data_IF_060674382974
#
_entry.id   IF_060674382974
#
_cell.length_a   1.000
_cell.length_b   1.000
_cell.length_c   1.000
_cell.angle_alpha   90.00
_cell.angle_beta   90.00
_cell.angle_gamma   90.00
#
_symmetry.space_group_name_H-M   'P 1'
#
loop_
_entity.id
_entity.type
_entity.pdbx_description
1 polymer ?
#
# COMPACT_ATOMS: atom_id res chain seq x y z
N UNK A 1 -72.29 -7.46 -35.96
CA UNK A 1 -71.11 -9.05 -35.01
C UNK A 1 -69.99 -9.29 -35.51
N UNK A 2 -69.56 -9.37 -36.80
CA UNK A 2 -68.05 -9.47 -37.40
C UNK A 2 -66.69 -8.14 -37.40
N UNK A 3 -67.66 -7.13 -37.29
CA UNK A 3 -67.27 -5.52 -36.96
C UNK A 3 -66.63 -5.44 -35.81
N UNK A 4 -67.35 -5.59 -35.09
CA UNK A 4 -67.17 -5.78 -33.45
C UNK A 4 -65.54 -6.80 -32.94
N UNK A 5 -65.72 -8.01 -33.84
CA UNK A 5 -64.43 -8.91 -33.92
C UNK A 5 -63.49 -8.70 -34.65
N UNK A 6 -63.61 -7.78 -35.91
CA UNK A 6 -62.36 -7.22 -36.22
C UNK A 6 -61.75 -5.95 -35.44
N UNK A 7 -62.12 -5.29 -35.11
CA UNK A 7 -61.79 -4.08 -34.15
C UNK A 7 -61.15 -4.73 -32.66
N UNK A 8 -62.08 -5.50 -32.05
CA UNK A 8 -61.65 -6.19 -30.89
C UNK A 8 -60.12 -6.91 -31.19
N UNK A 9 -60.01 -7.94 -32.33
CA UNK A 9 -58.76 -8.26 -32.75
C UNK A 9 -57.46 -6.51 -33.32
N UNK A 10 -57.81 -5.89 -33.65
CA UNK A 10 -57.05 -4.64 -33.86
C UNK A 10 -56.70 -4.32 -32.28
N UNK A 11 -57.22 -3.94 -31.55
CA UNK A 11 -57.20 -3.82 -29.90
C UNK A 11 -55.98 -4.65 -29.58
N UNK A 12 -56.75 -6.20 -29.97
CA UNK A 12 -55.40 -6.92 -29.11
C UNK A 12 -54.20 -7.11 -29.60
N UNK A 13 -53.94 -6.57 -30.96
CA UNK A 13 -52.81 -6.76 -31.72
C UNK A 13 -52.10 -5.97 -31.52
N UNK A 14 -52.48 -4.37 -31.31
CA UNK A 14 -51.81 -3.11 -30.87
C UNK A 14 -51.47 -3.28 -29.23
N UNK A 15 -52.19 -3.74 -28.48
CA UNK A 15 -51.73 -4.11 -27.18
C UNK A 15 -50.61 -5.27 -26.89
N UNK A 16 -50.65 -6.34 -27.48
CA UNK A 16 -49.35 -7.10 -27.90
C UNK A 16 -48.44 -6.46 -28.63
N UNK A 17 -48.51 -5.52 -29.13
CA UNK A 17 -47.42 -4.80 -30.04
C UNK A 17 -46.91 -3.46 -29.08
N UNK A 18 -47.65 -3.00 -27.94
CA UNK A 18 -47.67 -2.30 -26.81
C UNK A 18 -46.54 -2.98 -25.81
N UNK A 19 -46.73 -3.58 -25.01
CA UNK A 19 -46.24 -4.51 -24.42
C UNK A 19 -44.95 -5.14 -24.99
N UNK A 20 -45.13 -5.47 -26.28
CA UNK A 20 -43.87 -6.14 -26.75
C UNK A 20 -42.97 -4.74 -27.16
N UNK A 21 -43.01 -4.05 -27.28
CA UNK A 21 -41.94 -2.48 -27.42
C UNK A 21 -41.65 -2.42 -25.96
N UNK A 22 -42.72 -2.30 -25.00
CA UNK A 22 -42.54 -2.07 -23.53
C UNK A 22 -41.31 -2.84 -22.83
N UNK A 23 -41.37 -4.29 -23.06
CA UNK A 23 -40.65 -5.18 -22.94
C UNK A 23 -39.15 -5.13 -23.05
N UNK A 24 -39.12 -4.83 -24.58
CA UNK A 24 -37.72 -4.46 -25.38
C UNK A 24 -37.37 -3.24 -25.04
N UNK A 25 -37.83 -2.45 -24.61
CA UNK A 25 -37.29 -1.31 -23.88
C UNK A 25 -36.72 -1.12 -22.68
N UNK A 26 -37.77 -1.86 -21.72
CA UNK A 26 -37.37 -2.50 -20.50
C UNK A 26 -35.96 -3.63 -20.69
N UNK A 27 -35.66 -4.48 -21.70
CA UNK A 27 -34.72 -5.54 -21.68
C UNK A 27 -33.67 -4.37 -22.47
N UNK A 28 -34.09 -3.58 -23.17
CA UNK A 28 -32.73 -2.73 -23.58
C UNK A 28 -32.52 -1.69 -22.43
N UNK A 29 -33.10 -1.25 -21.75
CA UNK A 29 -32.77 -0.42 -20.19
C UNK A 29 -32.15 -1.30 -19.19
N UNK A 30 -32.54 -2.76 -19.09
CA UNK A 30 -31.84 -3.28 -18.43
C UNK A 30 -30.36 -3.98 -18.92
N UNK A 31 -30.07 -3.93 -19.99
CA UNK A 31 -28.90 -4.30 -20.69
C UNK A 31 -28.12 -2.92 -20.33
N UNK A 32 -28.50 -1.25 -20.54
CA UNK A 32 -27.20 -0.72 -20.43
C UNK A 32 -27.26 -0.06 -19.08
N UNK A 33 -28.38 -0.36 -18.18
CA UNK A 33 -28.30 -0.51 -17.06
C UNK A 33 -27.03 -1.09 -16.26
N UNK A 34 -26.79 -2.72 -17.08
CA UNK A 34 -26.29 -3.80 -16.34
C UNK A 34 -24.85 -3.74 -17.36
N UNK A 35 -24.33 -3.11 -18.35
CA UNK A 35 -23.14 -2.32 -18.65
C UNK A 35 -22.97 -1.22 -18.29
N UNK A 36 -23.64 -0.44 -17.25
CA UNK A 36 -22.99 0.58 -17.17
C UNK A 36 -22.72 0.21 -15.61
N UNK A 37 -23.52 -0.62 -14.62
CA UNK A 37 -23.06 -1.16 -13.67
C UNK A 37 -21.55 -2.38 -13.86
N UNK A 38 -21.86 -2.92 -14.76
CA UNK A 38 -20.29 -3.47 -15.10
C UNK A 38 -18.91 -2.73 -15.25
N UNK A 39 -19.51 -1.19 -16.16
CA UNK A 39 -18.20 -0.16 -16.13
C UNK A 39 -18.13 0.37 -15.02
N UNK A 40 -19.10 0.65 -13.89
CA UNK A 40 -18.48 0.78 -12.63
C UNK A 40 -17.59 -0.38 -11.45
N UNK A 41 -17.31 -1.18 -11.95
CA UNK A 41 -16.12 -1.61 -11.08
C UNK A 41 -14.92 -0.82 -11.45
N UNK A 42 -14.57 -0.64 -10.36
CA UNK A 42 -13.72 0.01 -9.99
C UNK A 42 -12.29 -0.67 -10.56
N UNK A 43 -12.10 -2.09 -10.91
CA UNK A 43 -11.08 -2.84 -11.42
C UNK A 43 -10.62 -2.33 -12.93
N UNK A 44 -11.36 -1.75 -13.38
CA UNK A 44 -11.20 -1.56 -14.94
C UNK A 44 -9.35 -1.07 -15.37
N UNK A 45 -9.81 -0.04 -14.60
CA UNK A 45 -7.98 1.04 -14.45
C UNK A 45 -6.92 0.14 -14.03
N UNK A 46 -7.24 -0.85 -12.91
CA UNK A 46 -6.28 -1.52 -12.62
C UNK A 46 -6.02 -2.69 -13.26
N UNK A 47 -7.05 -3.48 -14.46
CA UNK A 47 -6.52 -4.60 -15.28
C UNK A 47 -5.94 -4.03 -16.30
N UNK A 48 -6.12 -2.82 -17.01
CA UNK A 48 -5.67 -2.41 -17.99
C UNK A 48 -4.02 -2.17 -17.70
N UNK A 49 -3.24 -2.25 -16.67
CA UNK A 49 -2.12 -1.97 -16.25
C UNK A 49 -1.49 -3.07 -17.41
N UNK A 50 0.13 -2.63 -18.30
CA UNK A 50 0.79 -3.15 -19.36
C UNK A 50 1.88 -3.05 -18.64
N UNK A 51 2.86 -4.06 -18.50
CA UNK A 51 4.34 -4.32 -18.44
C UNK A 51 4.95 -4.65 -19.67
N UNK A 52 6.13 -3.31 -19.47
CA UNK A 52 7.01 -3.67 -20.81
C UNK A 52 7.96 -5.46 -20.21
N UNK A 53 7.79 -6.14 -21.37
CA UNK A 53 8.28 -7.64 -20.95
C UNK A 53 9.33 -8.35 -21.80
N UNK A 54 10.16 -6.81 -22.63
CA UNK A 54 11.49 -6.94 -22.75
C UNK A 54 12.22 -6.34 -22.02
N UNK A 55 13.24 -6.81 -21.60
CA UNK A 55 14.39 -6.57 -20.15
C UNK A 55 14.96 -5.78 -20.83
N UNK A 56 15.44 -5.89 -21.52
CA UNK A 56 16.20 -4.91 -22.49
C UNK A 56 16.09 -3.17 -22.67
N UNK A 57 14.52 -2.99 -22.45
CA UNK A 57 13.93 -1.65 -22.65
C UNK A 57 13.55 -1.47 -20.97
N UNK A 58 13.94 -2.42 -20.26
CA UNK A 58 13.13 -1.89 -18.95
C UNK A 58 14.67 -1.35 -17.76
N UNK A 59 14.37 -0.46 -16.91
CA UNK A 59 15.32 -0.36 -16.09
C UNK A 59 15.92 -1.28 -15.37
N UNK A 60 17.44 -1.35 -15.90
CA UNK A 60 18.16 -2.63 -14.99
C UNK A 60 18.30 -2.61 -13.83
N UNK A 61 18.00 -3.16 -12.96
CA UNK A 61 18.61 -3.12 -11.12
C UNK A 61 17.45 -4.52 -11.00
N UNK A 62 18.35 -5.10 -9.43
CA UNK A 62 17.37 -5.95 -8.98
C UNK A 62 16.32 -5.49 -7.84
N UNK A 63 15.28 -5.61 -8.23
CA UNK A 63 13.73 -5.11 -7.97
C UNK A 63 13.58 -5.29 -6.38
N UNK A 64 14.44 -6.85 -6.15
CA UNK A 64 14.33 -6.96 -4.62
C UNK A 64 15.66 -7.36 -3.63
N UNK A 65 16.40 -6.37 -4.24
CA UNK A 65 17.35 -5.51 -3.20
C UNK A 65 17.56 -3.75 -3.55
N UNK A 66 16.46 -3.12 -2.91
CA UNK A 66 16.94 -1.83 -3.23
C UNK A 66 17.98 -1.03 -2.15
N UNK A 67 18.96 -0.97 -2.20
CA UNK A 67 20.27 -0.09 -1.91
C UNK A 67 19.19 0.79 -1.01
N UNK A 68 19.26 1.39 0.25
CA UNK A 68 18.82 2.61 0.86
C UNK A 68 17.68 2.65 0.71
N UNK A 69 16.54 1.74 0.57
CA UNK A 69 15.20 2.09 0.64
C UNK A 69 14.57 0.67 1.67
N UNK A 70 13.37 1.56 2.15
CA UNK A 70 12.46 0.16 2.76
C UNK A 70 11.69 -0.47 1.48
N UNK A 71 11.29 -1.78 1.79
CA UNK A 71 10.57 -2.74 0.99
C UNK A 71 9.66 -3.51 1.84
N UNK A 72 8.28 -3.60 1.49
CA UNK A 72 7.51 -4.79 1.72
C UNK A 72 7.99 -6.32 2.00
N UNK A 73 8.56 -6.95 3.29
CA UNK A 73 8.98 -8.45 2.97
C UNK A 73 8.23 -9.41 2.83
N UNK A 74 7.05 -8.74 3.08
CA UNK A 74 5.89 -9.68 3.17
C UNK A 74 4.26 -9.03 2.57
N UNK A 75 3.90 -9.32 1.99
CA UNK A 75 2.16 -9.00 1.78
C UNK A 75 1.67 -9.83 2.18
N UNK A 76 0.87 -9.63 3.67
CA UNK A 76 -0.20 -10.25 4.27
C UNK A 76 -1.88 -9.80 4.08
N UNK A 77 -2.40 -10.61 4.10
CA UNK A 77 -3.90 -10.69 3.56
C UNK A 77 -4.43 -9.71 4.47
N UNK A 78 -5.27 -8.73 4.60
CA UNK A 78 -5.66 -7.82 5.37
C UNK A 78 -6.99 -8.48 6.18
N UNK A 79 -7.13 -9.29 6.75
CA UNK A 79 -8.32 -10.34 7.60
C UNK A 79 -9.35 -9.12 7.90
N UNK A 80 -9.36 -8.09 8.85
CA UNK A 80 -10.59 -7.25 9.05
C UNK A 80 -10.62 -6.59 7.69
N UNK A 81 -10.54 -6.61 6.63
CA UNK A 81 -10.31 -5.09 5.69
C UNK A 81 -12.17 -5.40 5.18
N UNK A 82 -12.64 -6.25 5.18
CA UNK A 82 -14.26 -6.80 4.72
C UNK A 82 -15.06 -5.85 5.82
N UNK A 83 -14.56 -6.34 6.97
CA UNK A 83 -15.39 -5.52 8.44
C UNK A 83 -15.33 -4.24 8.37
N UNK A 84 -14.19 -3.77 8.17
CA UNK A 84 -13.96 -2.09 8.13
C UNK A 84 -14.25 -1.18 7.10
N UNK A 85 -14.31 -1.89 6.15
CA UNK A 85 -15.04 -1.56 4.86
C UNK A 85 -16.69 -1.28 4.82
N UNK A 86 -16.86 -2.28 5.73
CA UNK A 86 -18.62 -2.31 5.78
C UNK A 86 -19.02 -1.29 6.74
N UNK A 87 -18.11 -1.29 7.66
CA UNK A 87 -18.43 -0.12 8.81
C UNK A 87 -17.98 1.25 8.34
N UNK A 88 -17.22 1.55 7.12
CA UNK A 88 -16.89 2.91 6.55
C UNK A 88 -18.85 2.78 5.57
N UNK A 89 -18.65 1.57 4.69
CA UNK A 89 -20.00 2.06 3.97
C UNK A 89 -21.10 2.47 4.89
N UNK A 90 -21.42 1.37 5.65
CA UNK A 90 -22.89 2.22 6.93
C UNK A 90 -22.76 3.75 7.18
N UNK A 91 -21.65 4.31 7.05
CA UNK A 91 -21.47 5.81 7.40
C UNK A 91 -22.17 6.47 5.84
N UNK A 92 -22.00 6.01 4.97
CA UNK A 92 -22.08 6.98 3.98
C UNK A 92 -23.60 6.79 3.64
N UNK A 93 -24.08 5.31 3.94
CA UNK A 93 -25.39 4.77 3.68
C UNK A 93 -26.37 6.03 4.49
N UNK A 94 -25.80 6.75 5.47
CA UNK A 94 -27.36 7.35 6.36
C UNK A 94 -27.33 8.69 5.74
N UNK A 95 -26.34 9.12 4.86
CA UNK A 95 -26.30 9.76 3.82
C UNK A 95 -26.72 10.02 2.73
N UNK A 96 -28.37 9.35 2.09
CA UNK A 96 -28.63 9.00 0.78
C UNK A 96 -28.37 10.81 0.09
N UNK A 97 -28.21 11.78 0.48
CA UNK A 97 -27.73 13.27 -0.32
C UNK A 97 -26.12 12.95 -0.91
N UNK A 98 -25.77 12.61 -0.19
CA UNK A 98 -24.12 12.22 -0.47
C UNK A 98 -23.80 11.65 -1.91
N UNK A 99 -23.94 10.66 -1.78
CA UNK A 99 -24.22 9.23 -2.73
C UNK A 99 -24.67 9.19 -3.95
N UNK A 100 -25.72 9.94 -4.00
CA UNK A 100 -26.48 10.43 -4.74
C UNK A 100 -25.90 11.50 -5.86
N UNK A 101 -24.70 12.39 -5.53
CA UNK A 101 -24.09 13.19 -6.50
C UNK A 101 -22.79 12.57 -7.10
N UNK A 102 -22.47 13.05 -8.36
CA UNK A 102 -21.81 12.57 -9.49
C UNK A 102 -20.33 13.29 -8.77
N UNK A 103 -19.77 12.33 -7.77
CA UNK A 103 -18.60 12.35 -7.10
C UNK A 103 -17.34 12.04 -8.10
N UNK A 104 -17.93 11.01 -8.75
CA UNK A 104 -16.62 10.36 -9.73
C UNK A 104 -16.41 11.01 -10.94
N UNK A 105 -15.45 11.16 -12.19
CA UNK A 105 -15.23 11.23 -13.63
C UNK A 105 -16.34 10.64 -14.30
N UNK A 106 -16.84 11.48 -15.22
CA UNK A 106 -17.69 10.63 -16.25
C UNK A 106 -17.13 9.60 -17.01
N UNK A 107 -17.33 8.60 -17.48
CA UNK A 107 -16.87 7.42 -17.91
C UNK A 107 -16.41 7.71 -19.33
N UNK A 108 -16.71 8.47 -19.88
CA UNK A 108 -15.64 9.56 -21.12
C UNK A 108 -14.19 9.78 -20.54
N UNK A 109 -14.40 10.34 -18.88
CA UNK A 109 -12.91 10.73 -18.90
C UNK A 109 -12.23 9.63 -17.90
N UNK A 110 -13.14 8.20 -17.77
CA UNK A 110 -12.12 6.93 -17.64
C UNK A 110 -11.73 6.53 -18.85
N UNK A 111 -12.64 6.34 -20.19
CA UNK A 111 -11.97 5.70 -21.25
C UNK A 111 -10.95 6.80 -21.76
N UNK A 112 -10.38 8.09 -21.43
CA UNK A 112 -9.60 8.82 -21.88
C UNK A 112 -8.24 8.25 -20.77
N UNK A 113 -8.04 8.18 -19.21
CA UNK A 113 -7.15 7.22 -19.07
C UNK A 113 -7.07 6.33 -19.02
N UNK A 114 -7.96 5.14 -19.63
CA UNK A 114 -7.39 4.16 -20.05
C UNK A 114 -6.90 3.95 -20.98
N UNK A 115 -7.12 4.94 -22.28
CA UNK A 115 -6.65 4.61 -23.43
C UNK A 115 -5.37 5.07 -23.61
N UNK A 116 -4.70 6.29 -22.46
CA UNK A 116 -3.93 6.61 -21.67
C UNK A 116 -2.81 5.59 -21.27
N UNK A 117 -3.36 5.08 -20.69
CA UNK A 117 -2.53 4.23 -20.22
C UNK A 117 -2.38 2.58 -20.65
N UNK A 118 -2.96 2.37 -21.76
CA UNK A 118 -2.59 1.10 -22.53
C UNK A 118 -1.63 1.55 -23.51
N UNK A 119 -1.52 2.59 -23.89
CA UNK A 119 -0.79 2.59 -24.99
C UNK A 119 0.85 3.53 -24.60
N UNK A 120 0.71 3.22 -22.91
CA UNK A 120 1.98 3.17 -21.83
C UNK A 120 2.33 1.96 -21.43
N UNK A 121 3.11 1.19 -21.96
CA UNK A 121 3.61 0.15 -21.20
C UNK A 121 4.75 0.64 -19.91
N UNK A 122 4.51 -0.29 -18.51
CA UNK A 122 5.31 0.01 -17.48
C UNK A 122 6.79 -0.43 -17.94
N UNK A 123 7.88 -0.06 -18.18
CA UNK A 123 9.23 -0.42 -18.17
C UNK A 123 10.11 0.09 -17.12
N UNK A 124 9.99 1.00 -16.33
CA UNK A 124 10.58 1.86 -15.16
C UNK A 124 9.97 2.49 -14.11
N UNK A 125 10.53 2.52 -12.70
CA UNK A 125 9.94 3.16 -11.15
C UNK A 125 9.19 3.82 -11.89
N UNK A 126 9.93 4.70 -12.45
CA UNK A 126 9.27 6.58 -12.95
C UNK A 126 7.90 6.02 -13.77
N UNK A 127 7.46 5.18 -14.55
CA UNK A 127 6.61 4.97 -15.61
C UNK A 127 5.70 4.28 -14.52
N UNK A 128 6.01 3.53 -13.69
CA UNK A 128 5.07 2.85 -12.44
C UNK A 128 4.33 4.17 -11.80
N UNK A 129 5.33 4.93 -11.46
CA UNK A 129 4.60 5.68 -10.58
C UNK A 129 3.48 6.74 -10.98
N UNK A 130 3.41 7.13 -12.41
CA UNK A 130 2.56 7.71 -13.29
C UNK A 130 1.31 6.81 -13.68
N UNK A 131 1.71 5.65 -13.73
CA UNK A 131 0.68 5.01 -13.75
C UNK A 131 0.02 4.89 -12.01
N UNK A 132 0.38 4.45 -11.01
CA UNK A 132 -0.42 4.49 -10.18
C UNK A 132 -0.82 6.13 -9.69
N UNK A 133 -0.01 7.46 -10.20
CA UNK A 133 -0.91 8.58 -10.19
C UNK A 133 -2.08 8.76 -10.70
N UNK A 134 -2.16 8.63 -12.22
CA UNK A 134 -3.07 8.71 -13.02
C UNK A 134 -4.61 7.13 -12.78
N UNK A 135 -4.04 6.44 -11.64
CA UNK A 135 -5.20 5.28 -12.14
C UNK A 135 -5.83 5.10 -10.41
N UNK A 136 -5.02 5.53 -9.44
CA UNK A 136 -5.12 5.85 -8.13
C UNK A 136 -5.15 7.04 -7.43
N UNK A 137 -3.82 7.71 -7.31
CA UNK A 137 -4.11 9.27 -6.81
C UNK A 137 -4.85 10.11 -6.97
N UNK A 138 -5.12 10.36 -8.65
CA UNK A 138 -6.27 11.64 -8.79
C UNK A 138 -7.15 11.40 -8.11
N UNK A 139 -7.70 9.43 -8.23
CA UNK A 139 -9.46 9.59 -7.87
C UNK A 139 -9.74 10.00 -6.32
N UNK A 140 -8.25 8.97 -5.42
CA UNK A 140 -8.16 9.28 -4.15
C UNK A 140 -8.31 10.87 -3.17
N UNK A 141 -7.58 11.70 -4.02
CA UNK A 141 -8.16 12.73 -4.02
C UNK A 141 -8.76 13.85 -4.09
N UNK A 142 -9.64 13.59 -5.43
CA UNK A 142 -10.83 13.80 -5.64
C UNK A 142 -11.85 12.82 -4.43
N UNK A 143 -11.67 11.63 -4.22
CA UNK A 143 -12.86 11.34 -3.00
C UNK A 143 -12.41 12.41 -1.96
N UNK A 144 -11.44 12.33 -1.17
CA UNK A 144 -10.94 12.96 -0.08
C UNK A 144 -11.49 14.83 -0.08
N UNK A 145 -11.25 15.16 -1.25
CA UNK A 145 -11.73 16.47 -1.79
C UNK A 145 -13.32 16.47 -1.24
N UNK A 146 -13.76 15.79 -2.10
CA UNK A 146 -15.24 15.29 -1.80
C UNK A 146 -16.20 15.26 -0.38
N UNK A 147 -15.13 14.54 0.13
CA UNK A 147 -15.56 13.82 2.25
C UNK A 147 -15.34 15.23 2.58
N UNK A 148 -14.08 16.10 2.58
CA UNK A 148 -13.87 17.23 2.91
C UNK A 148 -14.90 18.33 2.88
N UNK A 149 -15.17 18.56 1.62
CA UNK A 149 -16.07 19.89 1.45
C UNK A 149 -17.51 19.06 1.93
N UNK A 150 -17.55 18.04 1.97
CA UNK A 150 -19.43 18.02 3.26
C UNK A 150 -19.03 18.16 4.72
N UNK A 151 -19.91 18.60 5.42
CA UNK A 151 -19.26 19.04 7.05
C UNK A 151 -19.60 18.01 7.43
N UNK A 152 -20.72 17.29 7.37
CA UNK A 152 -20.97 15.80 8.02
C UNK A 152 -19.55 14.84 8.32
N UNK A 153 -19.72 14.47 6.72
CA UNK A 153 -18.72 13.64 6.45
C UNK A 153 -16.45 13.93 6.70
N UNK A 154 -16.52 15.52 6.96
CA UNK A 154 -15.42 16.21 7.66
C UNK A 154 -15.44 15.79 8.96
N UNK A 155 -16.17 15.92 9.42
CA UNK A 155 -16.13 16.13 11.02
C UNK A 155 -16.26 14.08 11.56
N UNK A 156 -17.27 13.33 11.15
CA UNK A 156 -17.08 11.76 11.50
C UNK A 156 -15.65 11.38 10.90
N UNK A 157 -15.18 11.45 10.01
CA UNK A 157 -14.03 11.11 9.22
C UNK A 157 -12.59 11.40 9.95
N UNK A 158 -12.70 12.81 10.51
CA UNK A 158 -11.54 13.32 11.31
C UNK A 158 -11.18 14.27 10.78
N UNK A 159 -11.40 14.80 8.78
CA UNK A 159 -10.94 15.36 7.88
C UNK A 159 -10.49 16.62 8.38
N UNK A 160 -9.29 16.39 8.55
CA UNK A 160 -8.69 17.97 9.00
C UNK A 160 -7.46 18.40 8.09
N UNK A 161 -7.62 19.03 6.57
CA UNK A 161 -6.67 19.59 6.26
C UNK A 161 -6.87 18.84 4.45
N UNK A 162 -6.16 19.52 3.65
CA UNK A 162 -5.98 19.46 2.31
C UNK A 162 -4.80 17.80 2.30
N UNK A 163 -5.30 16.75 1.43
CA UNK A 163 -4.28 15.74 1.27
C UNK A 163 -3.59 15.72 -0.47
N UNK A 164 -2.46 16.41 -0.56
CA UNK A 164 -1.44 16.09 -1.44
C UNK A 164 -0.55 15.16 -1.55
N UNK A 165 -0.73 14.54 -2.99
CA UNK A 165 0.55 13.65 -3.59
C UNK A 165 1.81 14.04 -3.82
N UNK A 166 2.98 14.44 -3.46
CA UNK A 166 4.26 14.83 -4.14
C UNK A 166 5.00 14.33 -3.82
N UNK A 167 5.84 13.90 -5.19
CA UNK A 167 6.90 13.32 -5.26
C UNK A 167 8.27 13.77 -5.12
N UNK A 168 9.15 12.92 -3.68
CA UNK A 168 10.53 13.08 -3.19
C UNK A 168 11.46 13.19 -4.58
N UNK A 169 11.62 14.08 -4.67
CA UNK A 169 13.09 14.20 -5.46
C UNK A 169 14.59 13.69 -4.24
N UNK A 170 14.80 13.12 -5.02
CA UNK A 170 16.24 12.46 -3.89
C UNK A 170 17.43 12.84 -4.25
N UNK A 171 17.15 14.69 -3.31
CA UNK A 171 18.32 14.93 -3.38
C UNK A 171 19.69 14.31 -2.90
N UNK A 172 20.42 13.56 -3.31
CA UNK A 172 21.76 13.05 -2.57
C UNK A 172 22.80 14.35 -2.99
N UNK A 173 22.74 15.12 -2.33
CA UNK A 173 23.77 16.03 -1.25
C UNK A 173 25.13 15.30 -1.22
N UNK A 174 25.88 15.31 -2.57
CA UNK A 174 27.25 14.47 -2.62
C UNK A 174 28.12 15.31 -1.89
N UNK A 175 28.85 15.61 -0.93
CA UNK A 175 29.30 16.35 -0.27
C UNK A 175 30.81 15.67 -0.98
N UNK A 176 31.27 16.19 -1.39
CA UNK A 176 32.89 15.95 -2.38
C UNK A 176 33.98 15.60 -1.39
N UNK A 177 34.31 14.78 -1.26
CA UNK A 177 35.94 14.55 -0.88
C UNK A 177 36.86 14.71 -1.91
N UNK A 178 37.41 15.65 -0.84
CA UNK A 178 38.66 16.21 -1.49
C UNK A 178 39.87 15.60 -0.81
N UNK A 179 40.74 15.28 -1.49
CA UNK A 179 41.30 14.60 -0.75
C UNK A 179 42.89 15.13 -0.66
N UNK A 180 43.58 15.60 0.85
CA UNK A 180 44.88 15.49 0.79
C UNK A 180 44.92 15.36 2.13
N UNK A 181 46.01 14.24 2.92
CA UNK A 181 47.42 14.30 3.82
C UNK A 181 46.96 14.39 4.97
N UNK A 182 47.56 13.15 5.47
CA UNK A 182 48.56 12.47 6.47
C UNK A 182 47.84 12.44 8.21
N UNK A 183 47.35 11.29 8.93
CA UNK A 183 47.97 10.42 9.77
C UNK A 183 48.37 11.35 11.04
N UNK A 184 47.57 10.43 12.18
CA UNK A 184 48.23 10.31 13.22
C UNK A 184 47.16 9.29 14.51
N UNK A 185 47.86 8.43 15.17
CA UNK A 185 47.34 7.16 15.76
C UNK A 185 46.58 7.66 17.42
N UNK A 186 45.82 6.86 17.50
CA UNK A 186 45.20 6.41 18.92
C UNK A 186 44.95 7.13 20.21
N UNK A 187 43.93 7.37 20.51
CA UNK A 187 44.10 7.61 21.92
C UNK A 187 42.97 6.92 22.52
N UNK A 188 42.81 6.35 23.28
CA UNK A 188 41.92 6.00 24.13
C UNK A 188 41.89 6.50 25.27
N UNK A 189 40.27 7.19 25.92
CA UNK A 189 40.34 7.24 26.71
C UNK A 189 38.53 7.30 26.63
N UNK A 190 37.89 6.61 28.04
CA UNK A 190 36.65 6.48 27.73
C UNK A 190 35.83 7.82 28.62
N UNK A 191 34.86 7.84 28.50
CA UNK A 191 33.31 8.67 28.96
C UNK A 191 32.85 10.05 28.37
N UNK A 192 32.56 9.61 27.25
CA UNK A 192 30.92 10.85 27.63
C UNK A 192 29.69 10.08 26.07
N UNK A 193 29.06 9.76 26.51
CA UNK A 193 27.19 9.37 26.37
C UNK A 193 27.46 10.60 24.76
N UNK A 194 26.85 9.51 23.62
CA UNK A 194 26.11 9.49 22.73
C UNK A 194 25.34 8.43 22.56
N UNK A 195 24.09 8.94 22.01
CA UNK A 195 22.89 8.29 21.47
C UNK A 195 22.95 7.28 20.33
N UNK A 196 23.11 6.34 20.16
CA UNK A 196 23.60 5.59 19.21
C UNK A 196 22.59 4.96 18.32
N UNK A 197 21.89 6.19 18.06
CA UNK A 197 20.59 5.78 17.01
C UNK A 197 20.94 6.00 15.26
N UNK A 198 21.38 4.36 14.82
CA UNK A 198 21.36 4.28 13.81
C UNK A 198 20.54 4.18 12.41
N UNK A 199 20.85 4.34 11.42
CA UNK A 199 20.07 3.75 10.27
C UNK A 199 18.45 4.60 10.60
N UNK A 200 18.47 6.33 10.89
CA UNK A 200 17.56 6.93 11.32
C UNK A 200 16.92 7.62 9.60
N UNK A 201 15.38 7.38 9.51
CA UNK A 201 14.65 7.50 8.46
C UNK A 201 13.89 8.31 9.17
N UNK A 202 13.48 9.35 9.06
CA UNK A 202 12.83 10.47 9.48
C UNK A 202 11.28 10.76 7.95
N UNK A 203 10.21 10.90 8.79
CA UNK A 203 9.12 11.64 7.70
C UNK A 203 8.60 12.35 8.47
N UNK A 204 8.51 13.44 7.89
CA UNK A 204 7.61 14.78 8.28
C UNK A 204 6.39 14.89 7.37
N UNK A 205 4.93 15.08 7.83
CA UNK A 205 4.21 15.11 7.39
C UNK A 205 3.54 16.86 8.14
N UNK A 206 3.08 17.10 7.67
CA UNK A 206 2.00 18.85 7.95
C UNK A 206 0.89 18.31 7.86
N UNK A 207 -0.17 18.29 9.03
CA UNK A 207 -1.74 18.32 9.51
C UNK A 207 -2.34 19.36 9.06
N UNK A 208 -2.73 20.48 7.89
CA UNK A 208 -3.21 21.10 8.07
C UNK A 208 -4.46 21.73 8.49
N UNK A 209 -4.63 21.66 9.99
CA UNK A 209 -5.79 21.83 10.51
C UNK A 209 -6.40 23.74 10.96
N UNK A 210 -6.95 23.80 12.00
CA UNK A 210 -7.10 25.14 12.04
C UNK A 210 -5.91 25.60 13.15
N UNK A 211 -4.80 24.99 13.35
CA UNK A 211 -3.63 25.32 13.23
C UNK A 211 -2.83 24.36 12.10
N UNK A 212 -1.79 24.93 12.00
CA UNK A 212 -0.68 23.73 10.74
C UNK A 212 -0.11 22.67 12.56
N UNK A 213 -0.78 21.59 12.28
CA UNK A 213 0.79 21.02 13.16
C UNK A 213 1.72 19.95 12.16
N UNK A 214 2.88 19.31 12.52
CA UNK A 214 3.77 18.87 12.09
C UNK A 214 3.93 17.40 12.82
N UNK A 215 3.80 16.14 12.31
CA UNK A 215 3.98 15.16 12.40
C UNK A 215 5.03 14.44 12.20
N UNK A 216 5.93 14.22 13.47
CA UNK A 216 6.98 13.93 12.57
C UNK A 216 7.31 12.31 12.86
N UNK A 217 7.75 11.23 12.31
CA UNK A 217 7.70 9.97 12.60
C UNK A 217 9.49 9.30 12.43
N UNK A 218 10.09 9.00 13.09
CA UNK A 218 11.17 8.78 13.07
C UNK A 218 11.42 7.61 13.30
N UNK A 219 12.26 6.50 12.51
CA UNK A 219 12.44 5.07 12.71
C UNK A 219 14.23 4.96 12.86
N UNK A 220 14.73 4.63 13.74
CA UNK A 220 15.86 4.32 13.96
C UNK A 220 15.99 2.57 14.71
N UNK A 221 17.40 2.36 14.55
CA UNK A 221 17.96 1.01 15.17
C UNK A 221 18.57 1.57 16.33
N UNK A 222 18.82 1.22 17.71
CA UNK A 222 19.73 1.62 18.36
C UNK A 222 20.05 -0.30 19.14
N UNK A 223 21.28 0.60 20.11
CA UNK A 223 21.85 -1.00 20.83
C UNK A 223 21.19 -0.76 22.05
N UNK A 224 20.05 0.26 22.37
CA UNK A 224 19.99 0.34 23.82
C UNK A 224 19.65 -0.80 24.50
N UNK A 225 20.03 -1.37 25.39
CA UNK A 225 19.27 -2.60 26.31
C UNK A 225 19.43 -3.99 25.27
N UNK A 226 20.49 -3.53 24.47
CA UNK A 226 20.72 -5.05 24.03
C UNK A 226 22.73 -5.24 23.90
N UNK A 227 23.25 -4.20 24.60
CA UNK A 227 24.78 -4.30 24.63
C UNK A 227 25.22 -5.43 24.70
N UNK A 228 24.70 -6.82 25.49
CA UNK A 228 25.36 -7.98 25.22
C UNK A 228 24.87 -8.38 24.08
N UNK A 229 24.23 -8.26 23.35
CA UNK A 229 23.71 -8.77 21.59
C UNK A 229 24.25 -8.14 21.04
N UNK A 230 25.57 -8.11 19.89
CA UNK A 230 25.93 -7.82 18.94
C UNK A 230 25.12 -7.67 17.88
N UNK A 231 24.47 -8.57 17.56
CA UNK A 231 23.65 -9.42 16.52
C UNK A 231 22.15 -8.47 16.63
N UNK A 232 21.70 -8.57 17.87
CA UNK A 232 20.47 -7.86 17.71
C UNK A 232 20.25 -6.14 18.29
N UNK A 233 19.19 -5.80 17.51
CA UNK A 233 19.34 -4.32 17.92
C UNK A 233 17.78 -4.16 18.20
N UNK A 234 17.68 -2.61 18.53
CA UNK A 234 16.28 -2.26 18.91
C UNK A 234 15.66 -1.70 17.69
N UNK A 235 14.86 -1.49 17.09
CA UNK A 235 14.22 -0.77 15.80
C UNK A 235 13.19 -0.36 16.71
N UNK A 236 13.09 0.91 16.65
CA UNK A 236 12.39 2.31 17.17
C UNK A 236 11.33 2.89 16.27
N UNK A 237 10.15 2.62 16.41
CA UNK A 237 9.19 3.72 15.24
C UNK A 237 8.90 4.45 16.81
N UNK A 238 9.25 5.88 16.65
CA UNK A 238 8.56 7.27 17.35
C UNK A 238 7.84 8.31 16.54
N UNK A 239 6.53 8.10 16.68
CA UNK A 239 5.82 9.31 16.25
C UNK A 239 5.78 10.82 16.84
N UNK A 240 6.25 11.49 16.80
CA UNK A 240 6.02 13.10 17.33
C UNK A 240 5.06 13.98 16.52
N UNK A 241 3.74 14.21 17.37
CA UNK A 241 3.04 15.76 16.96
C UNK A 241 3.31 16.95 17.41
N UNK A 242 4.07 17.80 16.69
CA UNK A 242 4.35 19.60 17.55
C UNK A 242 5.81 19.54 18.17
N UNK A 243 6.20 18.16 18.01
CA UNK A 243 7.55 18.14 19.09
C UNK A 243 7.01 17.05 20.35
N UNK A 244 5.59 16.48 20.64
CA UNK A 244 5.10 15.84 21.39
C UNK A 244 5.19 14.23 21.37
N UNK A 245 5.67 13.58 21.38
CA UNK A 245 5.60 12.28 21.62
C UNK A 245 4.24 11.89 21.77
N UNK A 246 3.65 10.73 20.62
CA UNK A 246 2.28 10.22 20.57
C UNK A 246 2.23 9.33 20.66
N UNK A 247 2.94 8.79 19.95
CA UNK A 247 3.03 6.93 19.68
C UNK A 247 4.35 6.43 19.16
N UNK A 248 4.73 5.49 20.15
CA UNK A 248 5.83 4.62 20.08
C UNK A 248 6.07 3.07 19.78
N UNK A 249 6.81 2.46 19.01
CA UNK A 249 6.46 1.25 18.77
C UNK A 249 7.78 0.64 18.97
N UNK A 250 7.99 -0.37 19.49
CA UNK A 250 9.58 -0.77 19.27
C UNK A 250 9.26 -2.79 19.25
N UNK A 251 10.21 -3.02 18.02
CA UNK A 251 10.54 -4.49 17.60
C UNK A 251 12.36 -4.82 17.65
N UNK A 252 12.65 -5.96 17.22
CA UNK A 252 13.31 -6.50 16.99
C UNK A 252 14.79 -6.46 16.05
N UNK A 253 14.98 -5.74 15.84
CA UNK A 253 15.91 -6.45 14.28
C UNK A 253 17.45 -7.04 14.45
N UNK A 254 17.30 -8.31 14.09
CA UNK A 254 18.60 -9.73 14.16
C UNK A 254 19.05 -9.72 13.36
N UNK A 255 20.73 -9.81 13.39
CA UNK A 255 21.52 -9.68 11.85
C UNK A 255 21.78 -11.53 12.16
N UNK A 256 21.15 -12.18 11.31
CA UNK A 256 21.24 -13.32 11.52
C UNK A 256 22.33 -14.04 11.06
N UNK A 257 22.71 -13.57 9.99
CA UNK A 257 24.09 -14.02 9.22
C UNK A 257 24.79 -14.36 9.89
N UNK A 258 24.99 -13.52 11.06
CA UNK A 258 26.43 -12.77 12.32
C UNK A 258 26.06 -14.14 13.10
N UNK A 259 25.06 -15.06 13.34
CA UNK A 259 24.74 -16.40 14.27
C UNK A 259 24.38 -17.20 13.06
N UNK A 260 23.96 -17.22 12.38
CA UNK A 260 23.99 -18.49 11.23
C UNK A 260 24.43 -20.16 11.64
N UNK A 261 25.59 -20.25 12.38
CA UNK A 261 26.04 -21.15 12.73
C UNK A 261 25.63 -21.41 14.14
N UNK A 262 25.32 -21.02 15.11
CA UNK A 262 24.96 -20.92 16.22
C UNK A 262 22.83 -20.81 16.21
N UNK A 263 22.38 -20.76 15.51
CA UNK A 263 21.32 -19.35 15.15
C UNK A 263 20.33 -19.91 16.35
N UNK A 264 20.32 -21.49 16.52
CA UNK A 264 19.26 -21.58 17.87
C UNK A 264 19.50 -21.44 18.90
N UNK A 265 20.54 -21.36 19.59
CA UNK A 265 21.43 -21.29 20.33
C UNK A 265 21.54 -20.22 21.04
N UNK A 266 21.69 -19.27 20.36
CA UNK A 266 21.28 -17.83 20.17
C UNK A 266 20.12 -17.40 20.26
N UNK A 267 18.93 -17.69 19.53
CA UNK A 267 17.51 -17.37 19.36
C UNK A 267 17.07 -17.76 20.80
N UNK A 268 17.43 -18.81 22.19
CA UNK A 268 17.14 -18.39 23.26
C UNK A 268 17.60 -17.71 23.91
N UNK A 269 18.56 -16.71 24.01
CA UNK A 269 18.57 -15.85 25.02
C UNK A 269 18.29 -14.44 24.65
N UNK A 270 17.26 -14.70 23.97
CA UNK A 270 16.57 -12.53 23.42
C UNK A 270 14.98 -12.87 24.62
N UNK A 271 14.33 -13.59 24.40
CA UNK A 271 13.18 -14.15 24.99
C UNK A 271 12.67 -15.59 24.41
N UNK A 272 11.47 -16.32 24.98
CA UNK A 272 10.99 -16.90 24.74
C UNK A 272 9.93 -16.77 23.40
N UNK A 273 9.41 -15.88 23.40
CA UNK A 273 8.40 -15.57 22.04
C UNK A 273 9.30 -15.34 20.87
N UNK A 274 10.54 -15.23 21.18
CA UNK A 274 11.38 -14.57 19.89
C UNK A 274 11.62 -15.61 19.28
N UNK A 275 12.58 -16.74 20.13
CA UNK A 275 12.74 -18.12 20.41
C UNK A 275 11.24 -19.11 19.36
N UNK A 276 10.43 -18.98 20.00
CA UNK A 276 9.35 -19.81 19.25
C UNK A 276 8.86 -19.64 17.77
N UNK A 277 8.60 -18.21 17.72
CA UNK A 277 8.66 -17.41 16.10
C UNK A 277 10.06 -17.80 15.38
N UNK A 278 10.71 -17.56 15.48
CA UNK A 278 12.52 -18.18 14.67
C UNK A 278 11.92 -19.57 14.88
N UNK A 279 12.31 -20.32 16.06
CA UNK A 279 12.05 -22.20 15.67
C UNK A 279 10.81 -22.99 14.45
N UNK A 280 9.54 -21.77 14.77
CA UNK A 280 8.40 -22.44 13.74
C UNK A 280 9.11 -22.30 12.37
N UNK A 281 9.51 -21.06 12.30
CA UNK A 281 9.87 -20.21 10.68
C UNK A 281 11.31 -21.22 10.16
N UNK A 282 12.50 -21.42 10.80
CA UNK A 282 13.95 -21.48 10.58
C UNK A 282 13.91 -22.47 10.62
N UNK A 283 15.08 -23.45 10.53
CA UNK A 283 15.97 -24.81 10.63
C UNK A 283 17.13 -23.99 12.00
N UNK A 284 17.93 -25.13 12.12
CA UNK A 284 18.83 -25.06 13.12
C UNK A 284 19.61 -23.73 12.51
N UNK A 285 20.37 -23.70 11.53
CA UNK A 285 20.88 -22.80 10.65
C UNK A 285 20.87 -21.88 10.26
N UNK A 286 19.19 -21.29 10.79
CA UNK A 286 19.00 -20.22 10.23
C UNK A 286 18.29 -19.81 8.83
N UNK A 287 18.66 -21.01 8.00
CA UNK A 287 17.98 -21.44 6.69
C UNK A 287 16.05 -21.59 7.17
N UNK A 288 15.22 -20.66 6.55
CA UNK A 288 14.06 -20.92 6.23
C UNK A 288 13.62 -22.54 5.80
N UNK A 289 13.02 -23.35 7.05
CA UNK A 289 12.35 -24.93 6.67
C UNK A 289 11.62 -24.40 5.16
N UNK A 290 12.16 -25.85 4.74
CA UNK A 290 11.75 -26.36 3.20
C UNK A 290 10.00 -26.61 3.28
N UNK A 291 9.27 -26.50 4.16
CA UNK A 291 7.66 -26.77 4.22
C UNK A 291 7.24 -25.48 3.32
N UNK A 292 7.90 -23.96 3.88
CA UNK A 292 7.31 -22.96 3.52
C UNK A 292 7.63 -22.72 2.22
N UNK A 293 8.68 -23.44 1.82
CA UNK A 293 9.40 -22.64 0.59
C UNK A 293 8.54 -24.03 -0.65
N UNK A 294 8.38 -25.11 -0.44
CA UNK A 294 8.55 -26.33 -1.12
C UNK A 294 6.68 -26.93 -1.22
N UNK A 295 6.08 -26.60 0.12
CA UNK A 295 5.05 -27.30 0.39
C UNK A 295 3.90 -26.95 -0.54
N UNK A 296 2.94 -27.80 -1.32
CA UNK A 296 2.03 -27.24 -1.98
C UNK A 296 0.66 -26.75 -1.53
N UNK A 297 0.58 -26.58 0.14
CA UNK A 297 -0.20 -25.59 0.41
C UNK A 297 0.37 -24.84 1.60
N UNK A 298 1.28 -25.49 2.19
CA UNK A 298 2.30 -24.61 3.80
C UNK A 298 2.88 -23.53 2.95
N UNK A 299 3.79 -23.49 1.62
CA UNK A 299 4.55 -22.55 1.00
C UNK A 299 3.84 -21.25 0.62
N UNK A 300 2.36 -21.02 0.84
CA UNK A 300 1.94 -20.05 0.73
C UNK A 300 1.83 -19.35 -0.38
N UNK A 301 1.66 -17.77 -0.70
CA UNK A 301 2.01 -17.50 -1.93
C UNK A 301 3.50 -17.21 -2.80
N UNK A 302 4.31 -18.37 -2.33
CA UNK A 302 5.61 -18.51 -3.38
C UNK A 302 6.12 -17.45 -2.63
N UNK A 303 6.66 -16.52 -2.09
CA UNK A 303 6.93 -15.36 -1.42
C UNK A 303 8.06 -15.71 -0.36
N UNK A 304 8.50 -17.04 -0.09
CA UNK A 304 9.55 -17.78 1.02
C UNK A 304 10.29 -18.79 -0.23
N UNK A 305 11.32 -17.68 -0.63
CA UNK A 305 12.44 -18.37 -1.51
C UNK A 305 13.77 -18.40 -0.55
N UNK A 306 14.71 -18.80 -1.61
CA UNK A 306 16.19 -18.83 -0.88
C UNK A 306 16.50 -17.55 -0.46
N UNK A 307 16.51 -16.41 -1.36
CA UNK A 307 16.57 -15.47 -0.58
C UNK A 307 16.39 -14.58 0.48
N UNK A 308 15.57 -15.64 1.64
CA UNK A 308 15.03 -15.60 2.89
C UNK A 308 15.76 -16.21 3.72
N UNK A 309 17.01 -16.83 3.12
CA UNK A 309 17.61 -17.88 4.22
C UNK A 309 19.29 -17.13 4.52
N UNK A 310 19.01 -15.68 3.74
CA UNK A 310 20.06 -14.78 3.97
C UNK A 310 19.66 -13.64 4.59
N UNK A 311 20.63 -12.64 5.51
CA UNK A 311 20.07 -11.54 5.67
C UNK A 311 19.28 -11.21 6.94
N UNK A 312 19.10 -9.98 7.83
CA UNK A 312 18.63 -9.86 8.96
C UNK A 312 17.15 -10.32 9.08
N UNK A 313 16.46 -10.92 10.42
CA UNK A 313 15.35 -11.08 10.96
C UNK A 313 14.67 -9.21 11.68
N UNK A 314 13.59 -9.34 11.39
CA UNK A 314 13.23 -7.94 11.91
C UNK A 314 11.45 -8.19 12.54
#
# INVERSE_FOLDING_TARGET
MEETIAELRRQLEGERQALGKERKAREEAERLQGEAERRLQPNTLSQAIRVETDATLTTQGDATDPVNRLYPKRIVHWLDFPQLQEQVWRKFDRTAAFTSRPLFPSDTQIDYVVTNIQNRPIYSEASLRNFERDTVDNFVEMVIKALRDDEVFRHEFGIHGQVTFYDRKMTLEYHGFDNSEEEEWWSEDESECLDREQDIEEHEYTISGNKARTLKIRLFLTDEGMDDFKWIKNFVAKCTCDGITVANALARYIYREDIRSEFWERMEEPSEETCDVAFHIFDRSGAVKAKYKDHPVQRGTTVWGNELDHGPLS
#
